data_IF_423365168285
#
_entry.id   IF_423365168285
#
_cell.length_a   1.000
_cell.length_b   1.000
_cell.length_c   1.000
_cell.angle_alpha   90.00
_cell.angle_beta   90.00
_cell.angle_gamma   90.00
#
_symmetry.space_group_name_H-M   'P 1'
#
loop_
_entity.id
_entity.type
_entity.pdbx_description
1 polymer ?
#
# COMPACT_ATOMS: atom_id res chain seq x y z
N UNK A 1 13.72 15.10 8.08
CA UNK A 1 15.03 14.40 8.22
C UNK A 1 14.28 12.64 8.02
N UNK A 2 13.80 12.40 8.95
CA UNK A 2 13.30 10.72 8.57
C UNK A 2 12.44 10.43 7.61
N UNK A 3 11.82 10.86 6.76
CA UNK A 3 11.22 10.25 5.44
C UNK A 3 12.37 10.32 4.58
N UNK A 4 13.42 11.67 4.48
CA UNK A 4 13.91 11.16 3.65
C UNK A 4 15.61 10.33 3.32
N UNK A 5 15.55 9.89 5.05
CA UNK A 5 16.57 8.70 5.33
C UNK A 5 15.98 7.57 4.93
N UNK A 6 14.69 6.96 5.06
CA UNK A 6 13.74 6.13 4.51
C UNK A 6 13.65 6.01 2.71
N UNK A 7 13.49 7.07 2.75
CA UNK A 7 13.58 7.15 0.75
C UNK A 7 15.40 6.66 0.09
N UNK A 8 16.07 7.36 1.02
CA UNK A 8 17.49 7.07 0.42
C UNK A 8 17.66 5.37 0.73
N UNK A 9 17.69 5.00 2.01
CA UNK A 9 17.66 3.60 1.92
C UNK A 9 17.08 3.10 0.87
N UNK A 10 15.71 2.81 0.59
CA UNK A 10 15.22 2.22 -0.28
C UNK A 10 15.54 2.02 -1.74
N UNK A 11 15.56 3.43 -2.23
CA UNK A 11 16.30 3.83 -3.16
C UNK A 11 18.31 2.62 -3.23
N UNK A 12 19.20 2.84 -2.04
CA UNK A 12 20.10 2.42 -1.76
C UNK A 12 20.04 0.99 -2.69
N UNK A 13 18.77 0.27 -1.95
CA UNK A 13 18.46 -1.22 -2.18
C UNK A 13 18.45 -1.32 -3.65
N UNK A 14 17.38 -0.52 -4.07
CA UNK A 14 17.33 -0.80 -5.86
C UNK A 14 18.46 -0.38 -6.54
N UNK A 15 18.94 0.19 -6.43
CA UNK A 15 20.95 0.68 -6.95
C UNK A 15 21.33 -0.55 -6.97
N UNK A 16 20.99 -1.42 -5.77
CA UNK A 16 22.26 -2.40 -5.51
C UNK A 16 21.69 -3.51 -6.65
N UNK A 17 20.46 -3.99 -6.40
CA UNK A 17 19.89 -4.78 -7.54
C UNK A 17 20.37 -4.29 -9.18
N UNK A 18 20.00 -2.91 -9.32
CA UNK A 18 20.41 -2.40 -10.97
C UNK A 18 22.00 -2.50 -11.00
N UNK A 19 22.91 -2.20 -10.05
CA UNK A 19 23.98 -2.52 -9.94
C UNK A 19 24.96 -4.03 -10.12
N UNK A 20 23.87 -5.18 -9.69
CA UNK A 20 24.26 -6.56 -10.28
C UNK A 20 23.50 -6.92 -11.56
N UNK A 21 22.76 -6.43 -11.69
CA UNK A 21 22.22 -6.77 -13.16
C UNK A 21 22.91 -6.43 -14.41
N UNK A 22 23.39 -5.18 -13.79
CA UNK A 22 24.63 -4.47 -14.98
C UNK A 22 26.16 -4.82 -14.97
N UNK A 23 26.50 -5.60 -14.00
CA UNK A 23 27.69 -5.27 -13.44
C UNK A 23 28.00 -4.09 -13.17
N UNK A 24 27.61 -2.87 -12.80
CA UNK A 24 27.82 -1.88 -12.43
C UNK A 24 28.39 -0.98 -10.98
N UNK A 25 29.11 0.06 -10.73
CA UNK A 25 28.90 0.36 -9.64
C UNK A 25 28.21 2.08 -9.33
N UNK A 26 27.56 2.28 -8.19
CA UNK A 26 26.94 3.65 -8.26
C UNK A 26 27.97 3.94 -7.06
N UNK A 27 27.78 5.24 -7.08
CA UNK A 27 28.82 6.19 -6.04
C UNK A 27 27.93 6.50 -5.17
N UNK A 28 28.38 6.74 -3.93
CA UNK A 28 27.24 6.93 -2.90
C UNK A 28 26.56 8.20 -3.39
N UNK A 29 26.99 9.59 -4.13
CA UNK A 29 26.69 10.82 -4.51
C UNK A 29 25.76 10.53 -5.12
N UNK A 30 25.71 9.46 -6.34
CA UNK A 30 24.62 9.42 -7.21
C UNK A 30 23.35 8.94 -6.64
N UNK A 31 23.79 7.88 -5.13
CA UNK A 31 22.80 7.07 -5.03
C UNK A 31 21.92 8.55 -4.15
N UNK A 32 22.90 9.25 -3.48
CA UNK A 32 21.82 10.57 -2.68
C UNK A 32 21.30 11.68 -3.60
N UNK A 33 21.87 11.62 -4.99
CA UNK A 33 20.93 12.49 -6.03
C UNK A 33 19.78 11.87 -6.57
N UNK A 34 19.55 10.72 -6.60
CA UNK A 34 18.61 10.17 -7.19
C UNK A 34 17.70 9.77 -5.79
N UNK A 35 17.86 9.53 -4.70
CA UNK A 35 16.92 9.72 -3.46
C UNK A 35 16.40 11.32 -3.87
N UNK A 36 17.28 12.28 -3.89
CA UNK A 36 16.71 13.71 -3.60
C UNK A 36 15.66 13.84 -4.78
N UNK A 37 16.13 13.53 -5.79
CA UNK A 37 14.83 13.74 -7.13
C UNK A 37 13.91 13.06 -6.97
N UNK A 38 13.75 11.43 -6.09
CA UNK A 38 12.93 10.96 -5.80
C UNK A 38 11.72 11.53 -5.16
N UNK A 39 12.06 12.00 -3.72
CA UNK A 39 11.75 13.28 -2.75
C UNK A 39 11.05 14.07 -3.34
N UNK A 40 11.70 15.03 -3.98
CA UNK A 40 11.03 16.28 -4.91
C UNK A 40 9.69 16.01 -6.07
N UNK A 41 9.80 14.75 -6.91
CA UNK A 41 9.04 13.84 -7.68
C UNK A 41 7.62 13.61 -6.83
N UNK A 42 7.35 13.41 -5.12
CA UNK A 42 6.45 13.46 -4.56
C UNK A 42 5.47 14.83 -4.22
N UNK A 43 6.47 15.85 -4.49
CA UNK A 43 5.83 16.78 -4.97
C UNK A 43 5.01 17.01 -5.87
N UNK A 44 5.31 17.04 -6.93
CA UNK A 44 4.37 16.81 -8.12
C UNK A 44 3.33 16.28 -8.01
N UNK A 45 2.58 15.28 -7.73
CA UNK A 45 1.56 14.25 -7.62
C UNK A 45 0.78 15.25 -6.45
N UNK A 46 1.59 15.92 -5.05
CA UNK A 46 0.29 16.77 -4.85
C UNK A 46 -0.37 17.81 -5.83
N UNK A 47 1.09 18.50 -6.02
CA UNK A 47 0.27 19.30 -7.27
C UNK A 47 -0.35 19.13 -8.08
N UNK A 48 -0.78 17.75 -8.95
CA UNK A 48 -1.84 17.32 -9.63
C UNK A 48 -2.82 17.12 -9.13
N UNK A 49 -3.28 16.32 -7.81
CA UNK A 49 -4.30 16.08 -7.34
C UNK A 49 -4.73 17.28 -6.97
N UNK A 50 -4.29 18.47 -6.22
CA UNK A 50 -4.84 20.04 -6.10
C UNK A 50 -5.15 20.56 -7.54
N UNK A 51 -4.81 20.94 -8.33
CA UNK A 51 -5.21 20.99 -9.60
C UNK A 51 -6.60 20.61 -10.19
N UNK A 52 -6.66 18.97 -9.38
CA UNK A 52 -8.44 18.55 -9.30
C UNK A 52 -9.44 19.17 -8.77
N UNK A 53 -8.63 20.24 -7.57
CA UNK A 53 -9.42 20.42 -6.33
C UNK A 53 -9.74 19.01 -5.56
N UNK A 54 -9.09 18.14 -5.75
CA UNK A 54 -8.84 17.01 -4.52
C UNK A 54 -8.08 16.85 -3.48
N UNK A 55 -7.95 16.17 -2.59
CA UNK A 55 -7.16 16.34 -1.21
C UNK A 55 -6.21 14.57 -1.37
N UNK A 56 -7.21 13.87 -1.94
CA UNK A 56 -6.68 12.33 -2.37
C UNK A 56 -6.14 12.31 -3.50
N UNK A 57 -5.13 11.76 -3.83
CA UNK A 57 -4.54 11.34 -5.32
C UNK A 57 -4.88 9.95 -5.57
N UNK A 58 -5.21 10.39 -6.90
CA UNK A 58 -5.90 9.17 -7.55
C UNK A 58 -4.71 8.12 -8.55
N UNK A 59 -5.55 7.21 -9.29
CA UNK A 59 -4.59 6.79 -10.34
C UNK A 59 -4.43 7.51 -11.39
N UNK A 60 -5.58 8.09 -11.92
CA UNK A 60 -5.29 9.11 -12.57
C UNK A 60 -4.35 10.30 -12.99
N UNK A 61 -4.00 10.62 -11.32
CA UNK A 61 -2.88 11.54 -11.39
C UNK A 61 -1.34 10.91 -11.66
N UNK A 62 -1.43 9.71 -11.68
CA UNK A 62 -0.31 8.98 -11.42
C UNK A 62 0.27 8.54 -13.38
N UNK A 63 -1.24 8.22 -13.82
CA UNK A 63 -1.07 8.08 -14.75
C UNK A 63 -0.39 9.24 -15.60
N UNK A 64 -1.25 10.41 -15.23
CA UNK A 64 -0.67 11.93 -16.11
C UNK A 64 0.77 12.20 -15.87
N UNK A 65 1.51 11.56 -14.57
CA UNK A 65 2.80 11.67 -14.42
C UNK A 65 3.22 11.24 -15.59
N UNK A 66 3.15 9.63 -15.79
CA UNK A 66 3.56 9.02 -16.63
C UNK A 66 3.78 9.25 -18.13
N UNK A 67 3.06 9.83 -18.47
CA UNK A 67 2.53 10.92 -19.98
C UNK A 67 3.67 11.22 -20.63
N UNK A 68 4.77 11.39 -20.40
CA UNK A 68 5.66 11.85 -20.82
C UNK A 68 6.40 10.32 -21.69
N UNK A 69 6.15 9.65 -21.09
CA UNK A 69 7.13 8.46 -21.73
C UNK A 69 5.91 7.32 -21.98
N UNK A 70 6.05 6.76 -23.27
CA UNK A 70 4.78 5.67 -23.85
C UNK A 70 4.99 4.55 -23.26
N UNK A 71 6.23 4.05 -22.93
CA UNK A 71 6.43 3.03 -22.45
C UNK A 71 6.18 2.86 -21.28
N UNK A 72 6.38 4.02 -20.79
CA UNK A 72 6.35 4.16 -18.88
C UNK A 72 4.71 4.32 -18.64
N UNK A 73 4.31 4.86 -19.83
CA UNK A 73 2.83 5.27 -19.37
C UNK A 73 1.87 3.85 -19.68
N UNK A 74 2.20 2.92 -20.92
CA UNK A 74 1.81 1.68 -20.68
C UNK A 74 2.16 0.84 -19.68
N UNK A 75 3.52 0.74 -19.17
CA UNK A 75 3.58 -0.28 -17.96
C UNK A 75 2.95 -0.04 -16.62
N UNK A 76 2.30 1.56 -16.69
CA UNK A 76 1.76 1.91 -15.31
C UNK A 76 0.47 1.84 -15.36
N UNK A 77 -0.24 1.76 -17.01
CA UNK A 77 -1.51 1.65 -16.78
C UNK A 77 -2.07 -0.17 -16.97
N UNK A 78 -1.06 -0.94 -16.98
CA UNK A 78 -0.78 -2.48 -16.99
C UNK A 78 -1.04 -2.76 -15.48
N UNK A 79 -0.45 -2.09 -14.42
CA UNK A 79 0.30 -2.14 -13.38
C UNK A 79 -1.25 -1.71 -12.51
N UNK A 80 -1.60 -1.04 -12.92
CA UNK A 80 -2.84 -0.22 -12.44
C UNK A 80 -4.05 -1.48 -12.46
N UNK A 81 -4.00 -1.89 -13.77
CA UNK A 81 -5.58 -2.59 -13.92
C UNK A 81 -5.34 -4.01 -13.06
N UNK A 82 -4.23 -4.69 -12.95
CA UNK A 82 -3.47 -5.48 -12.41
C UNK A 82 -3.67 -5.07 -10.80
N UNK A 83 -3.72 -4.36 -10.19
CA UNK A 83 -4.24 -3.67 -8.87
C UNK A 83 -5.67 -3.08 -8.64
N UNK A 84 -6.36 -2.85 -9.75
CA UNK A 84 -7.65 -3.00 -10.13
C UNK A 84 -8.83 -4.39 -9.62
N UNK A 85 -8.05 -5.69 -10.45
CA UNK A 85 -8.43 -6.71 -10.30
C UNK A 85 -7.91 -7.25 -9.29
N UNK A 86 -7.10 -7.54 -8.41
CA UNK A 86 -6.87 -8.24 -7.38
C UNK A 86 -7.71 -7.32 -6.23
N UNK A 87 -7.57 -6.00 -6.11
CA UNK A 87 -8.47 -5.43 -5.17
C UNK A 87 -10.36 -6.05 -5.07
N UNK A 88 -10.62 -6.11 -6.45
CA UNK A 88 -12.10 -6.76 -6.53
C UNK A 88 -12.38 -8.14 -5.85
N UNK A 89 -11.01 -9.32 -6.42
CA UNK A 89 -11.26 -10.07 -5.91
C UNK A 89 -11.17 -10.43 -3.87
N UNK A 90 -10.17 -9.57 -3.62
CA UNK A 90 -10.05 -9.45 -2.00
C UNK A 90 -11.38 -8.98 -1.47
N UNK A 91 -12.17 -7.59 -2.40
CA UNK A 91 -13.41 -7.31 -1.72
C UNK A 91 -14.36 -8.10 -1.94
N UNK A 92 -14.10 -9.47 -2.69
CA UNK A 92 -15.71 -10.40 -2.78
C UNK A 92 -15.03 -11.56 -1.94
N UNK A 93 -13.86 -12.21 -1.70
CA UNK A 93 -13.64 -12.60 -0.70
C UNK A 93 -14.07 -12.48 0.82
N UNK A 94 -14.10 -10.93 0.99
CA UNK A 94 -14.13 -10.41 2.42
C UNK A 94 -15.76 -10.99 2.34
N UNK A 95 -16.18 -10.73 1.12
CA UNK A 95 -17.93 -10.70 0.95
C UNK A 95 -18.29 -11.89 1.61
N UNK A 96 -17.52 -12.81 1.06
CA UNK A 96 -18.17 -14.12 1.28
C UNK A 96 -17.80 -14.97 2.43
N UNK A 97 -16.72 -14.41 3.36
CA UNK A 97 -16.14 -14.98 4.93
C UNK A 97 -17.41 -14.09 5.62
N UNK A 98 -17.84 -12.68 4.80
CA UNK A 98 -18.79 -12.54 6.01
C UNK A 98 -20.17 -13.14 5.68
N UNK A 99 -20.89 -13.48 4.58
CA UNK A 99 -21.78 -14.25 4.62
C UNK A 99 -21.50 -15.81 5.04
N UNK A 100 -20.44 -16.29 5.10
CA UNK A 100 -20.05 -17.69 5.61
C UNK A 100 -20.50 -17.11 7.62
N UNK A 101 -19.63 -16.77 7.91
CA UNK A 101 -19.91 -16.19 9.08
C UNK A 101 -21.77 -15.89 9.94
N UNK A 102 -22.23 -15.40 8.82
CA UNK A 102 -23.78 -15.10 9.43
C UNK A 102 -24.14 -16.56 9.18
N UNK A 103 -24.04 -17.69 8.42
CA UNK A 103 -24.78 -18.77 8.37
C UNK A 103 -24.60 -19.74 9.13
N UNK A 104 -23.46 -19.77 10.17
CA UNK A 104 -22.68 -20.41 10.97
C UNK A 104 -24.03 -19.84 12.47
N UNK A 105 -24.37 -19.27 13.08
CA UNK A 105 -25.17 -18.89 13.91
C UNK A 105 -26.11 -19.36 14.12
N UNK A 106 -26.95 -20.58 13.42
CA UNK A 106 -28.01 -21.27 13.56
C UNK A 106 -28.03 -22.82 13.43
N UNK A 107 -27.63 -23.29 14.41
CA UNK A 107 -27.59 -24.92 15.19
C UNK A 107 -27.09 -24.87 16.30
N UNK A 108 -27.17 -24.80 17.51
CA UNK A 108 -27.41 -25.50 18.60
C UNK A 108 -27.60 -24.66 20.04
N UNK A 109 -28.85 -24.91 20.32
CA UNK A 109 -29.20 -26.12 20.94
C UNK A 109 -29.36 -25.53 22.37
N UNK A 110 -30.71 -25.41 23.02
CA UNK A 110 -31.25 -24.54 24.33
C UNK A 110 -30.31 -25.91 25.03
N UNK A 111 -30.10 -25.12 26.72
CA UNK A 111 -30.10 -26.24 27.86
C UNK A 111 -30.38 -24.81 28.92
N UNK A 112 -30.89 -25.08 29.73
CA UNK A 112 -31.55 -24.27 30.80
C UNK A 112 -30.35 -24.38 32.52
N UNK A 113 -30.34 -23.25 32.91
CA UNK A 113 -30.15 -23.30 34.43
C UNK A 113 -28.86 -23.37 35.17
N UNK A 114 -29.01 -22.50 36.28
CA UNK A 114 -27.84 -22.43 37.51
C UNK A 114 -26.50 -22.12 37.44
N UNK A 115 -26.05 -20.74 38.35
CA UNK A 115 -26.42 -20.35 39.22
C UNK A 115 -25.66 -19.22 39.75
N UNK A 116 -26.07 -18.11 40.32
CA UNK A 116 -25.43 -16.74 40.74
C UNK A 116 -24.78 -17.01 42.00
N UNK A 117 -24.10 -15.76 42.18
CA UNK A 117 -23.38 -15.57 43.49
C UNK A 117 -21.68 -16.12 43.31
N UNK A 118 -20.70 -15.35 43.74
CA UNK A 118 -20.67 -14.67 44.84
C UNK A 118 -18.73 -14.29 44.47
N UNK A 119 -18.98 -12.55 44.69
CA UNK A 119 -17.36 -12.05 45.22
C UNK A 119 -16.13 -12.38 45.01
N UNK A 120 -15.17 -11.26 44.92
CA UNK A 120 -14.19 -10.85 45.41
C UNK A 120 -12.31 -11.45 45.76
N UNK A 121 -11.58 -11.18 44.98
CA UNK A 121 -10.30 -11.53 45.55
C UNK A 121 -9.29 -10.81 44.55
N UNK A 122 -9.13 -9.72 44.96
CA UNK A 122 -7.87 -8.98 45.02
C UNK A 122 -6.39 -8.86 43.99
N UNK A 123 -5.41 -7.89 44.39
CA UNK A 123 -4.34 -7.36 43.50
C UNK A 123 -3.45 -8.16 43.73
N UNK A 124 -2.26 -8.95 43.07
CA UNK A 124 -0.83 -8.29 42.93
C UNK A 124 -0.17 -8.31 41.56
#
# INVERSE_FOLDING_TARGET
QRLKAAVHYTVGCLCQDVAEDKDVQFSKQTIAAISEVTFRQCGVLLILCRHAKRSTVTTEDVKLLARRSNSLLKYITQKSEELASSNMEQKEKKKKKKSSAAKGGRASGEQEAAVSESEDGNMA
#
